data_IF_999350161404
#
_entry.id   IF_999350161404
#
_cell.length_a   1.000
_cell.length_b   1.000
_cell.length_c   1.000
_cell.angle_alpha   90.00
_cell.angle_beta   90.00
_cell.angle_gamma   90.00
#
_symmetry.space_group_name_H-M   'P 1'
#
loop_
_entity.id
_entity.type
_entity.pdbx_description
1 polymer ?
#
# COMPACT_ATOMS: atom_id res chain seq x y z
N UNK A 1 -24.43 65.00 -33.74
CA UNK A 1 -24.10 64.76 -35.33
C UNK A 1 -23.14 65.68 -35.69
N UNK A 2 -22.00 63.92 -36.08
CA UNK A 2 -21.64 64.38 -37.40
C UNK A 2 -20.84 62.74 -37.54
N UNK A 3 -21.58 62.35 -38.59
CA UNK A 3 -20.95 62.03 -39.89
C UNK A 3 -20.04 60.90 -40.29
N UNK A 4 -19.83 59.89 -40.68
CA UNK A 4 -19.51 59.30 -41.36
C UNK A 4 -17.36 58.93 -42.07
N UNK A 5 -17.03 57.70 -41.77
CA UNK A 5 -16.55 56.62 -43.27
C UNK A 5 -15.91 56.08 -42.98
N UNK A 6 -15.64 54.70 -43.79
CA UNK A 6 -15.18 53.59 -43.65
C UNK A 6 -14.03 53.53 -44.24
N UNK A 7 -13.28 52.80 -44.21
CA UNK A 7 -12.45 51.71 -45.09
C UNK A 7 -11.52 50.82 -44.26
N UNK A 8 -11.21 49.47 -45.47
CA UNK A 8 -10.90 48.38 -44.74
C UNK A 8 -9.13 48.65 -44.88
N UNK A 9 -8.78 47.80 -43.88
CA UNK A 9 -7.33 46.42 -44.81
C UNK A 9 -6.46 45.68 -43.44
N UNK A 10 -6.47 44.47 -43.60
CA UNK A 10 -5.47 44.14 -43.71
C UNK A 10 -4.61 43.86 -42.12
N UNK A 11 -4.96 42.36 -41.67
CA UNK A 11 -3.87 41.33 -41.37
C UNK A 11 -2.38 41.71 -40.41
N UNK A 12 -2.83 41.25 -39.41
CA UNK A 12 -1.50 40.63 -38.63
C UNK A 12 -1.99 39.31 -37.85
N UNK A 13 -1.11 37.96 -38.10
CA UNK A 13 -1.53 36.68 -37.19
C UNK A 13 -0.27 36.96 -36.16
N UNK A 14 -1.01 37.73 -35.16
CA UNK A 14 -0.02 36.83 -34.18
C UNK A 14 -0.02 35.72 -32.85
N UNK A 15 -0.14 34.34 -33.67
CA UNK A 15 0.64 33.22 -32.89
C UNK A 15 0.56 33.48 -31.41
N UNK A 16 -0.22 32.18 -30.87
CA UNK A 16 -0.01 30.91 -30.53
C UNK A 16 0.90 31.34 -28.70
N UNK A 17 -0.07 31.76 -27.75
CA UNK A 17 0.77 31.93 -26.34
C UNK A 17 0.32 29.69 -26.21
N UNK A 18 1.48 28.96 -26.68
CA UNK A 18 1.15 27.50 -26.64
C UNK A 18 1.32 27.30 -25.26
N UNK A 19 0.80 27.11 -24.50
CA UNK A 19 0.35 26.54 -22.91
C UNK A 19 1.82 25.35 -23.21
N UNK A 20 2.79 25.89 -22.35
CA UNK A 20 3.60 24.76 -22.07
C UNK A 20 3.19 23.99 -21.33
N UNK A 21 2.59 22.53 -21.64
CA UNK A 21 2.77 21.80 -20.66
C UNK A 21 4.01 21.02 -20.53
N UNK A 22 4.36 21.32 -19.53
CA UNK A 22 5.63 20.44 -18.93
C UNK A 22 5.11 19.20 -19.21
N UNK A 23 5.61 18.24 -19.99
CA UNK A 23 5.72 16.91 -20.42
C UNK A 23 6.01 15.97 -19.31
N UNK A 24 5.22 15.64 -18.20
CA UNK A 24 5.51 15.15 -17.18
C UNK A 24 5.45 13.57 -17.26
N UNK A 25 7.20 13.18 -17.98
CA UNK A 25 7.28 12.27 -18.69
C UNK A 25 7.85 10.78 -17.60
N UNK A 26 7.58 11.20 -16.51
CA UNK A 26 7.67 10.41 -15.21
C UNK A 26 6.48 9.47 -15.55
N UNK A 27 6.65 7.78 -14.93
CA UNK A 27 5.84 6.65 -15.04
C UNK A 27 4.55 7.39 -14.06
N UNK A 28 3.30 7.06 -14.15
CA UNK A 28 2.77 7.54 -13.19
C UNK A 28 3.36 6.50 -11.70
N UNK A 29 2.80 7.06 -10.42
CA UNK A 29 2.71 6.46 -10.05
C UNK A 29 1.98 5.35 -9.31
N UNK A 30 2.08 3.60 -8.62
CA UNK A 30 1.51 3.24 -8.86
C UNK A 30 1.52 2.59 -7.32
N UNK A 31 0.23 1.51 -6.80
CA UNK A 31 0.64 1.11 -4.90
C UNK A 31 1.79 0.35 -5.27
N UNK A 32 1.95 0.24 -3.80
CA UNK A 32 2.64 -1.12 -3.13
C UNK A 32 2.33 -2.25 -3.74
N UNK A 33 3.70 -3.74 -3.77
CA UNK A 33 3.31 -4.24 -4.10
C UNK A 33 3.94 -5.88 -2.66
N UNK A 34 3.70 -6.54 -2.41
CA UNK A 34 4.07 -7.07 -1.48
C UNK A 34 4.28 -8.61 -1.66
N UNK A 35 5.85 -9.12 -1.34
CA UNK A 35 6.41 -10.11 -2.33
C UNK A 35 6.45 -11.00 -0.80
N UNK A 36 5.06 -11.53 0.02
CA UNK A 36 5.60 -12.44 1.48
C UNK A 36 5.93 -13.99 0.83
N UNK A 37 7.34 -13.99 1.63
CA UNK A 37 7.76 -15.47 1.80
C UNK A 37 7.60 -16.36 2.83
N UNK A 38 7.23 -15.60 3.55
CA UNK A 38 6.58 -16.34 5.10
C UNK A 38 5.45 -15.56 5.91
N UNK A 39 4.69 -16.25 6.54
CA UNK A 39 4.04 -17.73 6.10
C UNK A 39 4.06 -17.95 5.00
N UNK A 40 4.22 -19.23 4.39
CA UNK A 40 3.67 -20.23 3.12
C UNK A 40 2.52 -20.37 3.10
N UNK A 41 2.10 -20.77 2.13
CA UNK A 41 0.54 -21.19 1.74
C UNK A 41 0.61 -22.28 2.65
N UNK A 42 1.00 -23.14 2.53
CA UNK A 42 1.19 -24.34 3.30
C UNK A 42 0.93 -24.14 5.22
N UNK A 43 1.93 -23.22 5.14
CA UNK A 43 2.07 -22.83 6.62
C UNK A 43 1.01 -22.34 7.16
N UNK A 44 0.01 -21.40 6.40
CA UNK A 44 -1.53 -20.81 6.53
C UNK A 44 -2.26 -22.00 6.94
N UNK A 45 -2.26 -22.70 5.74
CA UNK A 45 -3.25 -23.84 5.42
C UNK A 45 -3.10 -25.18 6.58
N UNK A 46 -2.03 -25.27 7.02
CA UNK A 46 -1.53 -26.27 7.85
C UNK A 46 -2.19 -25.69 9.97
N UNK A 47 -2.16 -24.22 9.63
CA UNK A 47 -2.16 -23.37 10.57
C UNK A 47 -1.00 -23.79 12.26
N UNK A 48 -1.38 -22.72 13.18
CA UNK A 48 -0.78 -22.80 14.52
C UNK A 48 -1.39 -23.18 15.59
N UNK A 49 -0.30 -23.41 16.22
CA UNK A 49 -0.39 -23.75 17.60
C UNK A 49 -0.63 -22.31 18.59
N UNK A 50 -1.26 -22.59 19.55
CA UNK A 50 -1.13 -21.49 21.00
C UNK A 50 0.55 -21.60 21.65
N UNK A 51 0.96 -20.45 21.85
CA UNK A 51 2.90 -20.23 22.19
C UNK A 51 3.31 -20.47 20.72
N UNK A 52 3.04 -20.66 19.91
CA UNK A 52 4.17 -20.34 18.25
C UNK A 52 4.41 -19.44 17.99
N UNK A 53 5.65 -19.17 17.95
CA UNK A 53 5.95 -17.89 17.17
C UNK A 53 6.28 -18.09 15.73
N UNK A 54 5.14 -17.11 14.55
CA UNK A 54 5.02 -17.39 13.41
C UNK A 54 5.98 -15.98 12.92
N UNK A 55 6.76 -16.84 11.96
CA UNK A 55 7.52 -15.57 10.81
C UNK A 55 7.04 -14.74 9.74
N UNK A 56 7.01 -13.57 10.29
CA UNK A 56 6.35 -12.86 8.99
C UNK A 56 7.69 -12.33 7.88
N UNK A 57 8.19 -12.99 6.63
CA UNK A 57 8.77 -12.78 5.90
C UNK A 57 8.75 -12.46 4.50
N UNK A 58 9.33 -11.30 3.71
CA UNK A 58 9.02 -11.12 2.37
C UNK A 58 9.91 -9.35 2.31
N UNK A 59 9.33 -8.84 1.18
CA UNK A 59 9.25 -7.62 0.69
C UNK A 59 8.25 -6.70 0.29
N UNK A 60 8.26 -5.57 0.42
CA UNK A 60 7.59 -4.66 -0.31
C UNK A 60 8.30 -3.56 -1.24
N UNK A 61 7.56 -3.38 -2.26
CA UNK A 61 8.36 -2.54 -2.74
C UNK A 61 7.12 -1.64 -4.04
N UNK A 62 7.64 -0.15 -4.13
CA UNK A 62 7.14 0.90 -4.66
C UNK A 62 7.96 1.08 -5.98
N UNK A 63 7.53 2.34 -6.79
CA UNK A 63 8.24 3.06 -7.66
C UNK A 63 8.47 4.32 -7.68
N UNK A 64 7.68 4.59 -6.19
CA UNK A 64 8.04 5.84 -5.79
C UNK A 64 8.68 5.58 -4.02
N UNK A 65 7.95 5.60 -3.54
CA UNK A 65 8.38 5.03 -2.11
C UNK A 65 6.84 4.33 -0.88
N UNK A 66 7.63 3.51 -0.34
CA UNK A 66 6.46 3.48 0.89
C UNK A 66 6.75 3.69 2.18
N UNK A 67 5.99 4.78 2.50
CA UNK A 67 5.82 5.92 3.41
C UNK A 67 5.03 4.98 4.75
N UNK A 68 4.41 4.14 4.91
CA UNK A 68 4.08 3.14 6.27
C UNK A 68 3.53 1.95 5.67
N UNK A 69 3.62 0.84 6.77
CA UNK A 69 3.37 -0.34 6.65
C UNK A 69 2.30 -0.46 8.29
N UNK A 70 1.37 -1.25 8.04
CA UNK A 70 0.65 -1.56 9.34
C UNK A 70 0.05 -3.13 9.28
N UNK A 71 0.56 -3.41 9.93
CA UNK A 71 0.02 -5.11 10.55
C UNK A 71 -1.29 -4.86 11.25
N UNK A 72 -2.04 -5.91 11.03
CA UNK A 72 -2.91 -5.72 12.10
C UNK A 72 -3.59 -7.71 12.29
N UNK A 73 -3.76 -8.06 12.97
CA UNK A 73 -4.02 -9.18 13.92
C UNK A 73 -5.75 -9.67 14.30
N UNK A 74 -7.04 -10.09 13.61
CA UNK A 74 -8.00 -9.79 13.67
C UNK A 74 -8.30 -11.59 14.65
N UNK A 75 -9.00 -11.64 15.48
CA UNK A 75 -9.88 -12.92 15.68
C UNK A 75 -11.23 -12.64 16.06
N UNK A 76 -12.40 -13.36 15.36
CA UNK A 76 -13.75 -13.09 15.25
C UNK A 76 -13.77 -11.77 15.06
N UNK A 77 -13.37 -11.08 14.01
CA UNK A 77 -13.77 -10.00 12.75
C UNK A 77 -13.12 -8.91 14.22
N UNK A 78 -12.46 -8.84 15.02
CA UNK A 78 -11.95 -7.60 16.48
C UNK A 78 -10.85 -7.84 16.21
N UNK A 79 -10.07 -6.47 16.17
CA UNK A 79 -8.54 -6.34 16.46
C UNK A 79 -8.02 -6.92 17.99
N UNK A 80 -6.68 -7.96 17.69
CA UNK A 80 -6.49 -8.23 19.00
C UNK A 80 -5.51 -7.68 19.52
N UNK A 81 -4.85 -6.23 18.80
CA UNK A 81 -4.10 -5.49 19.03
C UNK A 81 -2.42 -6.04 19.09
N UNK A 82 -2.40 -7.13 18.62
CA UNK A 82 -1.05 -7.56 18.35
C UNK A 82 -0.03 -7.12 16.81
N UNK A 83 -1.24 -5.90 16.62
CA UNK A 83 -0.30 -5.49 15.31
C UNK A 83 0.65 -4.16 15.53
N UNK A 84 1.09 -3.84 14.06
CA UNK A 84 2.44 -3.07 14.48
C UNK A 84 1.76 -2.04 13.21
N UNK A 85 3.42 -0.77 13.39
CA UNK A 85 3.47 0.09 12.63
C UNK A 85 4.84 0.42 12.65
N UNK A 86 4.64 0.02 10.93
CA UNK A 86 6.71 0.71 11.00
C UNK A 86 6.30 1.62 9.84
N UNK A 87 7.20 2.57 10.25
CA UNK A 87 7.65 4.00 9.32
C UNK A 87 8.76 3.60 8.30
N UNK A 88 8.51 3.42 6.85
CA UNK A 88 9.43 2.87 5.96
C UNK A 88 10.48 4.17 5.60
N UNK A 89 9.71 4.97 4.60
CA UNK A 89 10.41 6.40 3.92
C UNK A 89 11.71 5.65 2.99
N UNK A 90 10.91 4.70 2.33
CA UNK A 90 11.87 4.14 1.33
C UNK A 90 11.43 3.19 -0.05
N UNK A 91 11.20 2.93 -1.19
CA UNK A 91 10.97 2.41 -2.22
C UNK A 91 10.86 0.74 -2.31
N UNK A 92 11.89 0.58 -1.38
CA UNK A 92 11.75 -1.27 -1.34
C UNK A 92 12.19 -1.31 0.81
N UNK A 93 11.16 -2.25 1.28
CA UNK A 93 11.53 -2.81 2.90
C UNK A 93 11.56 -4.46 3.04
N UNK A 94 12.24 -4.58 3.56
CA UNK A 94 13.04 -6.05 3.68
C UNK A 94 12.15 -6.05 5.47
N UNK A 95 10.61 -6.82 4.78
CA UNK A 95 9.81 -7.13 6.31
C UNK A 95 10.41 -8.53 6.65
N UNK A 96 11.00 -8.41 8.13
CA UNK A 96 11.51 -9.95 8.89
C UNK A 96 11.01 -9.75 9.90
N UNK A 97 9.94 -9.87 10.82
CA UNK A 97 9.65 -9.98 12.17
C UNK A 97 8.46 -11.28 12.42
N UNK A 98 8.50 -11.36 14.08
CA UNK A 98 7.72 -12.42 14.72
C UNK A 98 6.58 -12.22 14.92
N UNK A 99 5.76 -12.83 15.17
CA UNK A 99 4.31 -12.77 16.27
C UNK A 99 4.52 -13.89 16.82
N UNK A 100 3.70 -13.78 18.06
CA UNK A 100 3.96 -14.80 19.08
C UNK A 100 2.37 -14.72 19.33
N UNK A 101 1.67 -16.19 18.91
CA UNK A 101 0.72 -16.12 19.32
C UNK A 101 0.47 -17.07 20.87
N UNK A 102 -0.01 -15.60 22.01
CA UNK A 102 -0.25 -15.99 23.32
C UNK A 102 -1.02 -17.59 23.82
N UNK A 103 -0.16 -18.53 24.25
CA UNK A 103 -0.16 -19.33 25.02
C UNK A 103 -1.92 -19.36 25.35
N UNK A 104 -2.72 -18.32 26.18
CA UNK A 104 -4.00 -18.16 26.26
C UNK A 104 -4.73 -17.74 25.11
N UNK A 105 -3.91 -17.94 23.96
CA UNK A 105 -5.15 -17.34 22.74
C UNK A 105 -6.21 -18.34 22.51
N UNK A 106 -7.17 -17.88 22.39
CA UNK A 106 -8.87 -18.65 22.09
C UNK A 106 -8.25 -19.70 21.09
N UNK A 107 -8.47 -21.03 20.38
CA UNK A 107 -8.45 -21.48 19.38
C UNK A 107 -9.41 -20.80 18.50
N UNK A 108 -9.46 -20.82 17.24
CA UNK A 108 -10.37 -20.98 15.90
C UNK A 108 -9.35 -19.63 15.12
N UNK A 109 -10.61 -19.25 14.08
CA UNK A 109 -10.17 -18.75 12.68
C UNK A 109 -9.15 -17.46 12.96
N UNK A 110 -8.44 -16.85 12.91
CA UNK A 110 -7.77 -15.64 12.49
C UNK A 110 -7.61 -14.91 11.23
N UNK A 111 -7.55 -13.83 11.17
CA UNK A 111 -6.80 -13.47 10.22
C UNK A 111 -5.66 -12.19 10.35
N UNK A 112 -4.83 -12.35 9.35
CA UNK A 112 -3.18 -11.44 9.64
C UNK A 112 -3.88 -10.67 8.28
N UNK A 113 -3.74 -8.93 8.18
CA UNK A 113 -4.12 -7.91 7.32
C UNK A 113 -2.27 -7.32 7.83
N UNK A 114 -1.41 -7.29 6.43
CA UNK A 114 -0.31 -6.12 6.06
C UNK A 114 -1.09 -5.14 5.28
N UNK A 115 -0.97 -3.88 5.41
CA UNK A 115 -1.63 -2.47 4.67
C UNK A 115 -0.13 -1.88 4.49
N UNK A 116 0.05 -2.15 3.85
CA UNK A 116 1.43 -0.28 2.90
C UNK A 116 -0.01 0.52 2.53
N UNK A 117 0.92 1.84 2.79
CA UNK A 117 0.73 3.12 2.03
C UNK A 117 1.80 3.71 1.36
N UNK A 118 2.01 3.76 0.41
CA UNK A 118 2.96 4.77 -0.21
C UNK A 118 2.97 6.66 -0.07
N UNK A 119 3.99 7.24 -0.32
CA UNK A 119 4.35 8.52 0.09
C UNK A 119 3.10 9.63 -0.94
N UNK A 120 2.23 9.06 -1.62
CA UNK A 120 0.71 9.65 -2.20
C UNK A 120 -0.52 9.20 -2.19
N UNK A 121 -0.64 8.17 -1.00
CA UNK A 121 -1.61 7.73 -0.40
C UNK A 121 -2.25 6.65 -0.96
N UNK A 122 -1.64 6.11 -2.18
CA UNK A 122 -2.38 4.63 -2.83
C UNK A 122 -1.71 3.77 -1.79
N UNK A 123 -2.70 2.52 -2.05
CA UNK A 123 -2.56 1.49 -0.78
C UNK A 123 -2.52 0.41 -1.46
N UNK A 124 -1.75 -1.31 -0.99
CA UNK A 124 -2.28 -2.40 -1.37
C UNK A 124 -2.44 -3.13 0.17
N UNK A 125 -2.84 -4.37 0.02
CA UNK A 125 -2.95 -5.10 1.29
C UNK A 125 -2.57 -6.56 0.59
N UNK A 126 -2.28 -7.11 1.93
CA UNK A 126 -1.52 -8.91 1.83
C UNK A 126 -2.59 -9.21 3.19
N UNK A 127 -3.61 -10.02 2.78
CA UNK A 127 -4.23 -10.87 3.85
C UNK A 127 -4.35 -12.28 3.85
N UNK A 128 -4.54 -13.16 4.84
CA UNK A 128 -4.03 -14.05 4.98
C UNK A 128 -5.09 -15.02 6.02
N UNK A 129 -6.33 -15.20 6.06
CA UNK A 129 -6.85 -16.58 7.18
C UNK A 129 -6.20 -17.97 7.54
N UNK A 130 -6.28 -17.72 8.76
CA UNK A 130 -5.27 -19.31 9.29
C UNK A 130 -5.90 -19.99 10.51
N UNK A 131 -6.24 -20.81 11.00
CA UNK A 131 -6.59 -21.57 11.81
C UNK A 131 -5.45 -21.74 13.37
N UNK A 132 -5.82 -21.41 14.33
CA UNK A 132 -5.30 -21.35 15.47
C UNK A 132 -5.90 -22.42 16.84
N UNK A 133 -4.67 -23.36 17.05
CA UNK A 133 -5.17 -24.61 17.47
C UNK A 133 -4.40 -24.68 19.16
N UNK A 134 -5.23 -25.18 20.14
CA UNK A 134 -4.71 -25.91 20.83
C UNK A 134 -3.38 -26.66 20.85
N UNK A 135 -2.06 -26.76 21.94
CA UNK A 135 -1.56 -27.90 21.70
C UNK A 135 -2.05 -29.42 22.53
#
# INVERSE_FOLDING_TARGET
>A
MNSIIRKSFLFVCLSFGILACKDDDAPANTPPVFAITSPTDAQIEAGFVVGQTVQIAGTVTDNSEVETIVTSIYYNGFDTGQGETIQVGQASYSIDYSVQIPSNAPAGTYRIVLLATDDEGLTASWDKTFQVRNQ
#
